data_IF_950472301374
#
_entry.id   IF_950472301374
#
_cell.length_a   1.000
_cell.length_b   1.000
_cell.length_c   1.000
_cell.angle_alpha   90.00
_cell.angle_beta   90.00
_cell.angle_gamma   90.00
#
_symmetry.space_group_name_H-M   'P 1'
#
loop_
_entity.id
_entity.type
_entity.pdbx_description
1 polymer ?
#
# COMPACT_ATOMS: atom_id res chain seq x y z
N UNK A 1 -10.85 26.19 -13.24
CA UNK A 1 -10.10 24.94 -12.15
C UNK A 1 -10.96 23.68 -12.53
N UNK A 2 -10.68 22.85 -12.54
CA UNK A 2 -10.62 21.44 -12.59
C UNK A 2 -11.09 21.00 -11.20
N UNK A 3 -13.01 20.75 -10.81
CA UNK A 3 -13.41 20.42 -10.10
C UNK A 3 -12.85 19.08 -9.35
N UNK A 4 -12.44 18.21 -10.39
CA UNK A 4 -11.82 16.83 -9.51
C UNK A 4 -10.44 16.82 -9.25
N UNK A 5 -9.66 18.12 -9.49
CA UNK A 5 -8.12 18.71 -8.78
C UNK A 5 -8.77 19.01 -7.68
N UNK A 6 -9.66 20.01 -6.98
CA UNK A 6 -10.18 20.63 -5.95
C UNK A 6 -10.36 19.27 -5.21
N UNK A 7 -11.82 18.43 -6.00
CA UNK A 7 -11.61 17.33 -4.40
C UNK A 7 -10.78 16.46 -4.15
N UNK A 8 -9.65 16.01 -5.04
CA UNK A 8 -8.43 15.25 -4.71
C UNK A 8 -7.60 15.94 -4.40
N UNK A 9 -7.39 17.43 -3.84
CA UNK A 9 -6.71 18.11 -2.53
C UNK A 9 -7.03 18.20 -1.92
N UNK A 10 -8.38 18.40 -1.08
CA UNK A 10 -9.33 18.31 0.08
C UNK A 10 -9.03 16.85 0.47
N UNK A 11 -9.25 15.95 -0.15
CA UNK A 11 -8.73 14.43 0.12
C UNK A 11 -7.40 14.02 0.68
N UNK A 12 -6.65 14.58 0.36
CA UNK A 12 -5.24 14.59 0.32
C UNK A 12 -4.77 15.18 1.80
N UNK A 13 -5.51 16.81 1.82
CA UNK A 13 -4.89 17.64 3.32
C UNK A 13 -5.69 16.77 4.12
N UNK A 14 -6.73 15.95 4.09
CA UNK A 14 -7.75 15.57 5.16
C UNK A 14 -7.09 13.64 5.49
N UNK A 15 -6.14 13.36 4.60
CA UNK A 15 -5.61 12.40 4.75
C UNK A 15 -4.13 12.76 5.82
N UNK A 16 -3.64 13.52 5.05
CA UNK A 16 -2.59 14.11 5.96
C UNK A 16 -3.07 14.76 7.41
N UNK A 17 -3.81 15.18 7.88
CA UNK A 17 -4.29 15.78 8.72
C UNK A 17 -4.11 13.89 9.67
N UNK A 18 -4.75 13.13 9.68
CA UNK A 18 -5.48 11.92 9.70
C UNK A 18 -4.64 11.28 10.10
N UNK A 19 -3.40 11.25 9.01
CA UNK A 19 -2.01 10.81 9.13
C UNK A 19 -1.09 11.16 10.76
N UNK A 20 -1.10 12.86 10.24
CA UNK A 20 -0.57 13.49 11.80
C UNK A 20 -1.20 13.18 13.26
N UNK A 21 -1.91 12.52 13.23
CA UNK A 21 -3.21 12.96 14.27
C UNK A 21 -2.75 10.89 14.66
N UNK A 22 -2.53 10.49 14.18
CA UNK A 22 -2.03 8.72 14.13
C UNK A 22 -1.12 8.60 14.48
N UNK A 23 -0.22 9.62 13.64
CA UNK A 23 1.32 9.32 14.52
C UNK A 23 1.40 9.90 15.54
N UNK A 24 0.90 10.95 16.12
CA UNK A 24 1.11 11.42 17.37
C UNK A 24 0.28 10.72 18.63
N UNK A 25 -1.11 10.14 18.43
CA UNK A 25 -1.38 9.35 19.10
C UNK A 25 -0.36 7.82 19.11
N UNK A 26 0.20 7.41 18.15
CA UNK A 26 1.14 6.11 18.08
C UNK A 26 2.36 6.34 19.24
N UNK A 27 2.96 7.75 18.91
CA UNK A 27 4.03 8.12 19.62
C UNK A 27 4.19 8.50 21.00
N UNK A 28 2.48 8.85 21.34
CA UNK A 28 2.51 9.21 22.89
C UNK A 28 2.11 7.79 23.24
N UNK A 29 1.33 6.36 22.42
CA UNK A 29 1.26 5.30 23.15
C UNK A 29 1.69 4.12 22.42
N UNK A 30 2.61 3.52 22.42
CA UNK A 30 3.81 2.86 21.93
C UNK A 30 2.89 1.86 21.78
N UNK A 31 2.01 0.64 22.61
CA UNK A 31 1.16 -0.02 22.90
C UNK A 31 0.21 -0.22 21.89
N UNK A 32 -0.62 1.40 21.86
CA UNK A 32 -1.95 1.38 21.74
C UNK A 32 -1.94 0.89 20.09
N UNK A 33 -3.10 -0.45 19.63
CA UNK A 33 -2.81 -0.77 18.71
C UNK A 33 -4.13 -0.03 17.65
N UNK A 34 -4.03 0.07 15.98
CA UNK A 34 -4.42 1.10 15.56
C UNK A 34 -5.87 -0.26 14.71
N UNK A 35 -6.70 -1.29 15.01
CA UNK A 35 -7.16 -2.17 14.77
C UNK A 35 -7.43 -1.95 13.19
N UNK A 36 -8.73 -0.35 13.24
CA UNK A 36 -8.98 0.02 12.21
C UNK A 36 -8.24 0.45 10.79
N UNK A 37 -7.21 1.01 11.34
CA UNK A 37 -5.75 1.17 10.71
C UNK A 37 -5.70 -0.03 9.34
N UNK A 38 -5.33 -0.97 10.18
CA UNK A 38 -4.65 -2.19 9.52
C UNK A 38 -6.44 -3.13 9.01
N UNK A 39 -7.30 -2.85 8.93
CA UNK A 39 -8.41 -2.89 8.52
C UNK A 39 -8.41 -2.54 6.99
N UNK A 40 -7.69 -1.18 6.56
CA UNK A 40 -7.38 -0.56 5.64
C UNK A 40 -7.09 -0.65 4.71
N UNK A 41 -5.53 -1.11 5.10
CA UNK A 41 -4.03 -1.91 4.28
C UNK A 41 -4.94 -2.54 3.00
N UNK A 42 -5.92 -3.91 3.80
CA UNK A 42 -5.84 -4.83 3.27
C UNK A 42 -7.09 -4.47 2.23
N UNK A 43 -7.90 -3.74 1.94
CA UNK A 43 -8.81 -2.84 1.31
C UNK A 43 -8.75 -2.66 -0.17
N UNK A 44 -9.48 -3.89 -1.21
CA UNK A 44 -9.20 -4.13 -2.68
C UNK A 44 -9.22 -3.04 -3.14
N UNK A 45 -9.93 -1.63 -3.22
CA UNK A 45 -9.70 -0.47 -3.73
C UNK A 45 -8.06 0.41 -3.16
N UNK A 46 -8.01 0.45 -1.92
CA UNK A 46 -6.95 0.86 -1.40
C UNK A 46 -6.03 -0.09 -2.73
N UNK A 47 -5.63 -1.67 -2.12
CA UNK A 47 -4.24 -2.37 -3.13
C UNK A 47 -4.40 -2.08 -4.43
N UNK A 48 -5.76 -1.84 -5.15
CA UNK A 48 -5.49 -1.73 -6.20
C UNK A 48 -4.76 -0.18 -6.80
N UNK A 49 -5.04 0.80 -6.20
CA UNK A 49 -4.42 2.15 -6.11
C UNK A 49 -3.35 2.10 -6.16
N UNK A 50 -2.36 1.41 -4.98
CA UNK A 50 -1.47 1.35 -4.75
C UNK A 50 -0.44 0.61 -5.98
N UNK A 51 -1.38 -0.80 -6.18
CA UNK A 51 -0.88 -1.60 -7.21
C UNK A 51 -0.56 -0.39 -8.47
N UNK A 52 -1.39 0.39 -9.10
CA UNK A 52 -1.24 0.85 -10.09
C UNK A 52 -0.09 2.18 -9.99
N UNK A 53 0.36 2.80 -8.93
CA UNK A 53 0.88 3.60 -8.28
C UNK A 53 2.49 3.22 -8.36
N UNK A 54 2.51 1.59 -7.97
CA UNK A 54 3.72 0.86 -8.28
C UNK A 54 4.00 0.58 -9.85
N UNK A 55 3.03 0.44 -10.45
CA UNK A 55 3.04 0.18 -12.39
C UNK A 55 3.94 1.33 -12.60
N UNK A 56 3.14 2.75 -12.48
CA UNK A 56 3.51 3.89 -13.11
C UNK A 56 4.95 4.54 -12.61
N UNK A 57 5.78 3.96 -11.53
CA UNK A 57 6.69 3.73 -11.10
C UNK A 57 8.35 3.05 -11.52
N UNK A 58 7.32 2.42 -12.80
CA UNK A 58 8.18 1.35 -13.63
C UNK A 58 10.02 0.92 -12.55
N UNK A 59 9.35 0.45 -11.60
CA UNK A 59 10.45 0.13 -10.39
C UNK A 59 11.17 -1.13 -10.91
N UNK A 60 12.55 -0.96 -10.95
CA UNK A 60 13.46 -2.51 -11.04
C UNK A 60 12.63 -3.30 -10.16
N UNK A 61 12.96 -4.92 -10.95
CA UNK A 61 11.66 -6.00 -10.01
C UNK A 61 12.50 -6.13 -8.61
N UNK A 62 11.91 -6.46 -7.96
CA UNK A 62 12.41 -6.70 -6.59
C UNK A 62 12.91 -7.69 -6.49
N UNK A 63 13.82 -8.01 -5.46
CA UNK A 63 15.08 -8.62 -4.39
C UNK A 63 14.21 -10.03 -4.91
N UNK A 64 12.99 -10.55 -5.01
CA UNK A 64 12.21 -11.40 -5.27
C UNK A 64 11.89 -11.81 -6.73
N UNK A 65 12.64 -11.18 -8.14
CA UNK A 65 12.45 -11.31 -8.82
C UNK A 65 11.44 -11.27 -10.03
N UNK A 66 10.40 -11.11 -9.39
CA UNK A 66 8.89 -10.33 -9.85
C UNK A 66 8.67 -9.22 -10.50
N UNK A 67 8.95 -9.38 -12.01
CA UNK A 67 8.82 -8.46 -12.64
C UNK A 67 7.56 -7.90 -12.57
N UNK A 68 7.00 -6.67 -13.02
CA UNK A 68 5.57 -5.82 -13.27
C UNK A 68 4.93 -6.85 -14.55
N UNK A 69 6.00 -6.55 -15.14
CA UNK A 69 5.68 -6.82 -16.84
C UNK A 69 5.51 -8.81 -16.46
N UNK A 70 5.77 -9.39 -16.00
CA UNK A 70 5.54 -11.12 -15.76
C UNK A 70 4.22 -10.97 -14.47
N UNK A 71 3.57 -9.73 -13.74
CA UNK A 71 2.98 -10.62 -13.44
C UNK A 71 1.88 -9.72 -13.91
N UNK A 72 1.89 -8.52 -14.94
CA UNK A 72 0.90 -8.52 -16.13
C UNK A 72 0.19 -9.29 -16.90
N UNK A 73 1.72 -10.09 -17.55
CA UNK A 73 1.44 -10.54 -18.54
C UNK A 73 1.03 -12.23 -18.22
N UNK A 74 1.91 -12.87 -16.99
CA UNK A 74 1.83 -14.39 -17.02
C UNK A 74 0.96 -14.78 -16.07
N UNK A 75 1.05 -14.02 -14.68
CA UNK A 75 0.65 -14.26 -13.83
C UNK A 75 -0.66 -14.11 -13.44
N UNK A 76 -1.06 -12.37 -13.91
CA UNK A 76 -2.55 -11.88 -13.70
C UNK A 76 -2.78 -11.10 -12.70
N UNK A 77 -3.01 -9.67 -12.80
CA UNK A 77 -2.92 -8.71 -12.02
C UNK A 77 -4.14 -9.07 -10.65
N UNK A 78 -4.83 -9.19 -11.02
CA UNK A 78 -6.28 -9.81 -10.22
C UNK A 78 -5.83 -10.61 -9.29
N UNK A 79 -4.75 -11.66 -9.89
CA UNK A 79 -4.92 -13.02 -9.27
C UNK A 79 -3.75 -13.12 -8.36
N UNK A 80 -2.80 -12.43 -8.35
CA UNK A 80 -1.46 -11.54 -7.69
C UNK A 80 -2.46 -10.10 -6.25
N UNK A 81 -3.54 -9.84 -7.02
CA UNK A 81 -4.16 -8.56 -6.03
C UNK A 81 -5.03 -9.16 -4.93
N UNK A 82 -5.04 -10.81 -5.27
CA UNK A 82 -6.55 -11.05 -4.47
C UNK A 82 -5.73 -11.75 -3.52
N UNK A 83 -4.37 -12.54 -4.06
CA UNK A 83 -3.17 -13.50 -2.95
C UNK A 83 -2.96 -12.60 -1.71
N UNK A 84 -2.05 -11.33 -2.23
CA UNK A 84 -2.33 -9.93 -1.30
C UNK A 84 -3.18 -10.09 0.02
N UNK A 85 -4.35 -9.30 -1.02
CA UNK A 85 -5.64 -9.37 -0.05
C UNK A 85 -5.85 -10.34 1.05
N UNK A 86 -5.90 -11.75 0.51
CA UNK A 86 -6.09 -12.67 1.32
C UNK A 86 -4.83 -12.90 2.46
N UNK A 87 -3.97 -12.79 2.12
CA UNK A 87 -2.70 -12.72 3.04
C UNK A 87 -2.36 -11.78 4.39
N UNK A 88 -2.82 -10.56 3.52
CA UNK A 88 -3.02 -9.08 4.62
C UNK A 88 -4.05 -9.47 5.77
N UNK A 89 -5.37 -10.45 5.16
CA UNK A 89 -7.05 -10.58 5.62
C UNK A 89 -6.67 -11.56 7.25
N UNK A 90 -5.70 -12.25 6.21
CA UNK A 90 -5.68 -13.60 7.12
C UNK A 90 -4.05 -14.00 8.53
N UNK A 91 -3.72 -12.14 8.16
CA UNK A 91 -2.48 -12.23 8.72
C UNK A 91 -1.31 -12.61 8.50
N UNK A 92 -1.46 -13.65 7.35
CA UNK A 92 -0.29 -14.39 6.92
C UNK A 92 0.80 -13.82 5.98
N UNK A 93 0.51 -12.80 5.74
CA UNK A 93 1.44 -11.95 4.66
C UNK A 93 2.81 -11.51 5.31
N UNK A 94 3.96 -12.18 5.02
CA UNK A 94 5.36 -12.15 5.38
C UNK A 94 6.43 -11.44 5.05
N UNK A 95 6.12 -9.96 4.89
CA UNK A 95 7.33 -9.32 4.00
C UNK A 95 8.42 -9.87 3.79
N UNK A 96 8.85 -10.02 2.17
CA UNK A 96 10.18 -10.31 2.08
C UNK A 96 11.14 -9.06 2.65
N UNK A 97 12.48 -9.77 3.15
CA UNK A 97 13.65 -8.78 3.83
C UNK A 97 14.17 -8.08 2.81
N UNK A 98 14.21 -6.80 2.71
CA UNK A 98 15.04 -6.42 1.71
C UNK A 98 16.37 -5.93 2.46
N UNK A 99 17.34 -6.22 1.65
CA UNK A 99 18.70 -6.73 1.81
C UNK A 99 19.21 -4.92 1.36
N UNK A 100 19.04 -3.81 2.41
CA UNK A 100 19.44 -2.47 1.87
C UNK A 100 20.70 -2.63 1.32
N UNK A 101 21.32 -2.81 0.06
CA UNK A 101 22.41 -2.23 -0.37
C UNK A 101 22.73 -1.11 0.21
N UNK A 102 23.52 -0.70 1.30
CA UNK A 102 24.13 0.37 1.31
C UNK A 102 25.20 0.75 0.50
N UNK A 103 25.52 1.14 -0.72
CA UNK A 103 26.65 1.91 -1.23
C UNK A 103 26.80 2.86 -1.80
#
# INVERSE_FOLDING_TARGET
MNARKMANYTNIDKAQEHWKTLYLCAKESPTRRFHALYDKIYRPDILWEAWQSVKQKKGSGGVDGQMIEQIVLDYGERKFMNEIFLELKEKRYHPRLITSIID
#
